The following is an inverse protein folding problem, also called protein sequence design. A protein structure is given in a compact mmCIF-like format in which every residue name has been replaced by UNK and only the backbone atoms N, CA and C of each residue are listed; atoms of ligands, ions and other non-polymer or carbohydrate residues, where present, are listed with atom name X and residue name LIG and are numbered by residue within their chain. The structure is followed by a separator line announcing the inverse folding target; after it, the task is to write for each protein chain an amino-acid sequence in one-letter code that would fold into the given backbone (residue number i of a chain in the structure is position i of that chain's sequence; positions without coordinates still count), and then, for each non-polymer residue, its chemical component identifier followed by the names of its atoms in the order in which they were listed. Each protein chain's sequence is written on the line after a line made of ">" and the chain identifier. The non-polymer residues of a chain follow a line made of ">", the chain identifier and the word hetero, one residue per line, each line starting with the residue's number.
data_IF_251399089608
#
_entry.id   IF_251399089608
#
_cell.length_a   1.000
_cell.length_b   1.000
_cell.length_c   1.000
_cell.angle_alpha   90.00
_cell.angle_beta   90.00
_cell.angle_gamma   90.00
#
_symmetry.space_group_name_H-M   'P 1'
#
loop_
_entity.id
_entity.type
_entity.pdbx_description
1 polymer ?
#
# COMPACT_ATOMS: atom_id res chain seq x y z
N UNK A 1 56.27 3.46 52.41
CA UNK A 1 56.38 1.74 53.15
C UNK A 1 55.23 1.21 52.92
N UNK A 2 55.21 -0.02 51.84
CA UNK A 2 54.06 -0.65 51.44
C UNK A 2 54.65 -2.03 52.04
N UNK A 3 54.23 -3.00 52.44
CA UNK A 3 54.08 -4.52 51.92
C UNK A 3 52.41 -4.82 51.97
N UNK A 4 51.62 -5.14 51.07
CA UNK A 4 51.45 -6.71 50.30
C UNK A 4 50.93 -7.35 51.58
N UNK A 5 49.58 -8.13 50.96
CA UNK A 5 50.08 -9.20 50.39
C UNK A 5 48.39 -9.62 49.99
N UNK A 6 48.33 -10.59 48.40
CA UNK A 6 47.63 -11.13 47.90
C UNK A 6 46.34 -12.24 48.47
N UNK A 7 46.11 -12.56 47.96
CA UNK A 7 45.41 -14.15 47.41
C UNK A 7 44.10 -14.12 47.38
N UNK A 8 43.29 -14.48 46.09
CA UNK A 8 43.27 -15.90 45.04
C UNK A 8 41.49 -16.19 45.12
N UNK A 9 41.26 -15.48 43.82
CA UNK A 9 40.40 -16.82 42.90
C UNK A 9 38.94 -17.33 43.83
N UNK A 10 37.89 -17.18 42.88
CA UNK A 10 37.25 -18.48 42.60
C UNK A 10 35.81 -17.89 41.41
N UNK A 11 35.97 -18.91 40.77
CA UNK A 11 34.82 -18.26 39.57
C UNK A 11 33.47 -19.30 39.96
N UNK A 12 32.63 -18.40 39.23
CA UNK A 12 31.10 -19.57 39.02
C UNK A 12 30.35 -18.63 38.45
N UNK A 13 30.23 -18.34 36.75
CA UNK A 13 29.23 -17.83 36.36
C UNK A 13 28.41 -19.23 35.98
N UNK A 14 27.07 -19.30 36.17
CA UNK A 14 26.06 -19.37 34.77
C UNK A 14 24.99 -18.50 34.92
N UNK A 15 24.62 -18.03 34.01
CA UNK A 15 23.29 -17.54 33.49
C UNK A 15 22.27 -18.47 33.99
N UNK A 16 21.38 -17.42 33.67
CA UNK A 16 19.71 -17.42 33.54
C UNK A 16 18.98 -16.48 33.08
N UNK A 17 18.70 -16.67 31.97
CA UNK A 17 17.82 -15.81 30.95
C UNK A 17 16.59 -15.82 31.47
N UNK A 18 16.19 -14.23 31.15
CA UNK A 18 14.65 -13.85 30.57
C UNK A 18 14.63 -12.27 30.02
N UNK A 19 14.37 -12.41 28.84
CA UNK A 19 13.07 -11.64 28.10
C UNK A 19 13.27 -9.89 28.47
N UNK A 20 13.82 -9.64 27.52
CA UNK A 20 12.02 -8.79 26.51
C UNK A 20 13.38 -8.00 25.41
N UNK A 21 13.82 -8.91 24.48
CA UNK A 21 13.42 -8.12 22.89
C UNK A 21 12.28 -7.89 22.30
N UNK A 22 12.08 -6.46 22.42
CA UNK A 22 11.13 -5.87 21.97
C UNK A 22 11.15 -6.17 20.48
N UNK A 23 10.26 -7.58 19.75
CA UNK A 23 10.70 -7.62 18.18
C UNK A 23 9.61 -6.38 17.61
N UNK A 24 9.97 -5.96 16.65
CA UNK A 24 9.40 -5.32 16.02
C UNK A 24 8.44 -6.49 15.01
N UNK A 25 7.20 -5.67 15.38
CA UNK A 25 5.56 -6.62 14.66
C UNK A 25 6.31 -7.25 13.19
N UNK A 26 6.63 -8.41 13.14
CA UNK A 26 6.54 -8.72 11.82
C UNK A 26 5.38 -7.98 11.25
N UNK A 27 5.91 -7.43 10.13
CA UNK A 27 4.65 -7.14 8.44
C UNK A 27 4.48 -8.59 8.17
N UNK A 28 3.04 -8.92 8.62
CA UNK A 28 2.35 -9.92 8.10
C UNK A 28 1.77 -9.60 6.85
N UNK A 29 2.86 -9.75 5.79
CA UNK A 29 2.61 -10.10 4.39
C UNK A 29 1.45 -11.14 4.85
N UNK A 30 0.12 -10.22 4.36
CA UNK A 30 -1.07 -11.14 4.34
C UNK A 30 -0.85 -12.04 3.04
N UNK A 31 -0.42 -13.04 2.74
CA UNK A 31 -0.88 -14.08 1.74
C UNK A 31 -2.20 -14.35 1.17
N UNK A 32 -2.13 -13.52 -0.19
CA UNK A 32 -3.48 -13.73 -0.83
C UNK A 32 -4.02 -14.98 -0.70
N UNK A 33 -5.01 -15.14 0.06
CA UNK A 33 -6.10 -16.07 0.14
C UNK A 33 -6.42 -16.33 -1.10
N UNK A 34 -6.85 -17.66 -1.23
CA UNK A 34 -7.71 -18.03 -2.20
C UNK A 34 -8.89 -17.39 -3.04
N UNK A 35 -9.13 -16.81 -2.16
CA UNK A 35 -10.14 -15.59 -2.17
C UNK A 35 -9.88 -13.96 -1.94
N UNK A 36 -8.71 -14.17 -2.34
CA UNK A 36 -8.23 -12.55 -2.49
C UNK A 36 -9.30 -11.81 -3.84
N UNK A 37 -9.27 -10.36 -3.68
CA UNK A 37 -10.23 -9.92 -5.10
C UNK A 37 -9.31 -9.71 -6.16
N UNK A 38 -10.01 -9.87 -7.31
CA UNK A 38 -8.96 -10.22 -8.64
C UNK A 38 -8.32 -9.16 -9.16
N UNK A 39 -8.96 -7.63 -8.02
CA UNK A 39 -8.14 -6.70 -8.49
C UNK A 39 -8.47 -5.70 -6.75
N UNK A 40 -7.58 -5.71 -6.20
CA UNK A 40 -7.50 -4.38 -4.55
C UNK A 40 -6.76 -2.78 -5.21
N UNK A 41 -7.81 -2.45 -4.80
CA UNK A 41 -6.94 -0.47 -5.18
C UNK A 41 -6.81 0.06 -3.90
N UNK A 42 -5.90 1.17 -3.19
CA UNK A 42 -5.81 1.59 -2.63
C UNK A 42 -5.40 3.00 -2.73
N UNK A 43 -6.08 4.23 -2.27
CA UNK A 43 -5.53 5.57 -2.43
C UNK A 43 -4.82 5.77 -1.49
N UNK A 44 -3.44 6.20 -1.22
CA UNK A 44 -2.99 6.92 -0.47
C UNK A 44 -3.07 8.98 -0.53
N UNK A 45 -3.30 9.15 0.32
CA UNK A 45 -2.90 10.78 -0.16
C UNK A 45 -1.17 11.04 0.76
N UNK A 46 -0.51 10.41 0.79
CA UNK A 46 0.75 10.55 1.02
C UNK A 46 1.17 10.76 1.71
N UNK A 47 2.48 11.40 1.82
CA UNK A 47 3.58 12.30 2.45
C UNK A 47 4.76 11.80 1.24
N UNK A 48 5.85 12.44 1.33
CA UNK A 48 6.96 12.48 0.03
C UNK A 48 7.68 10.64 0.06
N UNK A 49 6.68 9.58 0.43
CA UNK A 49 7.01 8.38 0.33
C UNK A 49 7.60 7.88 -1.32
N UNK A 50 9.12 7.72 -1.09
CA UNK A 50 9.33 7.69 -3.23
C UNK A 50 8.76 6.51 -3.48
N UNK A 51 8.12 5.48 -2.90
CA UNK A 51 7.48 4.56 -3.23
C UNK A 51 6.54 4.15 -3.89
N UNK A 52 5.88 5.57 -3.39
CA UNK A 52 3.89 5.99 -4.42
C UNK A 52 3.82 7.13 -4.61
N UNK A 53 4.68 7.91 -4.23
CA UNK A 53 4.42 9.40 -4.45
C UNK A 53 3.31 9.88 -3.63
N UNK A 54 3.02 11.32 -3.40
CA UNK A 54 1.89 11.65 -2.92
C UNK A 54 0.80 11.34 -3.56
N UNK A 55 -0.67 11.70 -3.34
CA UNK A 55 -2.08 11.57 -3.77
C UNK A 55 -2.13 10.26 -4.94
N UNK A 56 -1.61 8.89 -4.59
CA UNK A 56 -1.49 8.46 -5.47
C UNK A 56 -2.52 7.33 -5.16
N UNK A 57 -2.77 6.08 -6.42
CA UNK A 57 -3.49 5.17 -6.28
C UNK A 57 -2.42 3.89 -6.41
N UNK A 58 -2.66 2.89 -5.58
CA UNK A 58 -2.05 1.89 -5.58
C UNK A 58 -3.09 1.05 -6.21
N UNK A 59 -2.64 0.09 -7.37
CA UNK A 59 -3.51 -0.99 -8.11
C UNK A 59 -3.17 -2.09 -8.05
N UNK A 60 -3.40 -3.20 -7.21
CA UNK A 60 -3.17 -4.39 -7.55
C UNK A 60 -4.08 -5.49 -7.81
N UNK A 61 -3.69 -6.08 -9.10
CA UNK A 61 -4.08 -6.92 -10.30
C UNK A 61 -4.04 -8.45 -10.19
N UNK A 62 -4.70 -8.85 -9.04
CA UNK A 62 -4.12 -10.60 -9.10
C UNK A 62 -4.12 -11.65 -10.06
N UNK A 63 -5.18 -11.04 -11.22
CA UNK A 63 -6.11 -12.05 -12.38
C UNK A 63 -6.12 -11.59 -13.71
N UNK A 64 -6.14 -12.01 -14.66
CA UNK A 64 -6.13 -11.35 -15.59
C UNK A 64 -6.99 -12.52 -17.09
N UNK A 65 -8.02 -11.64 -17.74
CA UNK A 65 -9.22 -10.81 -17.83
C UNK A 65 -9.84 -10.73 -16.40
N UNK A 66 -10.67 -9.53 -16.66
CA UNK A 66 -10.65 -8.25 -17.38
C UNK A 66 -9.44 -7.05 -17.05
N UNK A 67 -9.81 -6.47 -18.02
CA UNK A 67 -8.61 -4.96 -17.81
C UNK A 67 -9.05 -4.16 -16.29
N UNK A 68 -8.77 -3.58 -15.77
CA UNK A 68 -9.34 -2.93 -14.74
C UNK A 68 -8.18 -1.28 -14.62
N UNK A 69 -8.87 -0.53 -14.37
CA UNK A 69 -8.28 0.93 -14.01
C UNK A 69 -9.51 1.61 -12.84
N UNK A 70 -8.71 2.77 -12.40
CA UNK A 70 -9.57 3.55 -11.32
C UNK A 70 -10.11 5.26 -12.30
N UNK A 71 -11.05 5.27 -12.08
CA UNK A 71 -11.56 6.60 -12.65
C UNK A 71 -11.56 7.63 -11.46
N UNK A 72 -11.22 8.90 -11.60
CA UNK A 72 -11.29 9.83 -10.51
C UNK A 72 -11.28 11.43 -11.10
N UNK A 73 -11.89 12.13 -9.84
CA UNK A 73 -12.11 13.62 -10.25
C UNK A 73 -11.95 14.22 -9.08
N UNK A 74 -11.19 15.61 -9.24
CA UNK A 74 -10.83 16.06 -7.58
C UNK A 74 -10.68 17.61 -8.53
N UNK A 75 -11.42 18.38 -7.65
CA UNK A 75 -11.33 20.08 -8.18
C UNK A 75 -12.01 20.49 -9.85
N UNK A 76 -10.89 20.66 -10.28
CA UNK A 76 -11.19 20.42 -12.41
C UNK A 76 -10.56 19.49 -13.00
N UNK A 77 -10.24 18.67 -12.32
CA UNK A 77 -9.12 17.47 -12.60
C UNK A 77 -9.87 16.01 -12.54
N UNK A 78 -9.87 15.51 -13.65
CA UNK A 78 -10.49 14.16 -14.02
C UNK A 78 -9.40 13.37 -14.68
N UNK A 79 -9.33 12.11 -14.37
CA UNK A 79 -8.31 10.96 -15.09
C UNK A 79 -8.92 9.49 -14.89
N UNK A 80 -7.89 8.86 -15.21
CA UNK A 80 -7.90 6.90 -14.78
C UNK A 80 -6.14 6.82 -14.84
N UNK A 81 -6.29 5.72 -13.60
CA UNK A 81 -5.11 5.25 -13.45
C UNK A 81 -5.25 3.58 -13.63
N UNK A 82 -4.48 3.13 -14.70
CA UNK A 82 -4.60 2.01 -15.12
C UNK A 82 -4.44 1.17 -14.18
N UNK A 83 -4.82 -0.44 -13.33
CA UNK A 83 -4.12 -1.32 -13.34
C UNK A 83 -3.68 -2.23 -14.43
N UNK A 84 -2.02 -2.95 -14.08
CA UNK A 84 -1.49 -3.87 -14.81
C UNK A 84 -1.76 -5.17 -14.58
N UNK A 85 -2.06 -6.13 -15.46
CA UNK A 85 -2.31 -7.30 -15.40
C UNK A 85 -0.97 -8.37 -14.05
N UNK A 86 -1.59 -8.56 -13.18
CA UNK A 86 -0.55 -9.24 -12.40
C UNK A 86 0.46 -8.71 -11.38
N UNK A 87 0.59 -7.06 -11.64
CA UNK A 87 1.61 -6.44 -11.25
C UNK A 87 0.73 -5.63 -10.23
N UNK A 88 1.39 -5.03 -9.52
CA UNK A 88 1.19 -3.39 -8.28
C UNK A 88 1.65 -2.68 -8.72
N UNK A 89 0.68 -1.54 -9.58
CA UNK A 89 1.16 -0.27 -9.94
C UNK A 89 0.65 0.89 -9.24
N UNK A 90 1.78 1.87 -8.65
CA UNK A 90 1.57 3.03 -8.54
C UNK A 90 1.63 4.52 -9.25
N UNK A 91 0.33 5.41 -9.33
CA UNK A 91 0.42 6.60 -10.10
C UNK A 91 0.44 7.71 -9.23
N UNK A 92 0.58 8.40 -9.24
CA UNK A 92 0.22 9.83 -8.13
C UNK A 92 -0.42 10.72 -9.20
N UNK A 93 -1.07 11.07 -8.94
CA UNK A 93 -2.44 12.05 -9.54
C UNK A 93 -2.45 13.69 -8.91
N UNK A 94 -1.82 14.18 -8.54
CA UNK A 94 -1.24 15.16 -7.94
C UNK A 94 0.14 15.76 -6.95
N UNK A 95 0.86 16.60 -6.98
CA UNK A 95 2.04 17.20 -6.07
C UNK A 95 1.41 16.99 -4.52
N UNK A 96 2.03 16.82 -3.66
CA UNK A 96 1.93 16.98 -1.69
C UNK A 96 1.86 19.12 -2.04
N UNK A 97 0.49 19.42 -1.29
CA UNK A 97 0.62 20.70 -0.95
C UNK A 97 -0.32 21.03 0.36
N UNK A 98 -1.05 22.16 0.49
CA UNK A 98 -1.44 22.59 1.57
C UNK A 98 -3.04 22.54 1.47
N UNK A 99 -3.49 22.88 0.26
CA UNK A 99 -5.00 23.24 0.09
C UNK A 99 -5.90 21.21 -0.51
N UNK A 100 -6.91 21.53 0.21
CA UNK A 100 -7.68 20.50 0.53
C UNK A 100 -8.70 20.46 -0.58
N UNK A 101 -8.66 18.85 -1.32
CA UNK A 101 -9.97 19.04 -2.64
C UNK A 101 -10.54 17.71 -2.54
N UNK A 102 -12.02 17.51 -2.32
CA UNK A 102 -12.54 16.09 -2.32
C UNK A 102 -12.28 15.62 -3.85
N UNK A 103 -11.81 14.17 -3.94
CA UNK A 103 -11.90 13.33 -4.17
C UNK A 103 -12.85 12.38 -4.59
N UNK A 104 -13.26 12.12 -5.69
CA UNK A 104 -14.52 11.27 -6.11
C UNK A 104 -13.45 9.82 -6.80
N UNK A 105 -13.65 8.63 -6.66
CA UNK A 105 -13.16 8.21 -7.72
C UNK A 105 -13.80 6.42 -7.79
N UNK A 106 -13.68 5.33 -8.79
CA UNK A 106 -14.09 4.37 -8.64
C UNK A 106 -13.33 3.10 -9.41
N UNK A 107 -13.71 2.31 -9.40
CA UNK A 107 -12.93 1.06 -9.49
C UNK A 107 -13.85 0.73 -10.96
N UNK A 108 -13.12 0.64 -12.36
CA UNK A 108 -13.95 -0.43 -13.47
C UNK A 108 -13.08 -0.83 -13.94
N UNK A 109 -13.91 -2.01 -14.98
CA UNK A 109 -13.27 -2.92 -15.86
C UNK A 109 -13.54 -2.90 -17.19
N UNK A 110 -12.90 -3.47 -18.37
CA UNK A 110 -13.21 -3.32 -19.71
C UNK A 110 -13.71 -4.85 -19.96
N UNK A 111 -15.05 -5.16 -20.37
CA UNK A 111 -15.85 -6.20 -20.17
C UNK A 111 -16.37 -6.50 -21.56
N UNK A 112 -16.04 -7.13 -22.28
CA UNK A 112 -17.41 -8.24 -23.28
C UNK A 112 -18.47 -8.43 -22.94
N UNK A 113 -19.36 -7.94 -23.80
CA UNK A 113 -20.80 -8.79 -23.63
C UNK A 113 -20.81 -10.07 -24.86
N UNK A 114 -21.11 -11.37 -24.05
CA UNK A 114 -21.02 -12.44 -25.14
C UNK A 114 -21.38 -13.00 -25.98
N UNK A 115 -23.08 -12.34 -26.73
CA UNK A 115 -23.43 -12.08 -27.65
C UNK A 115 -24.10 -11.00 -27.90
N UNK A 116 -23.71 -9.70 -29.07
CA UNK A 116 -22.79 -9.87 -29.68
C UNK A 116 -21.54 -8.94 -29.12
N UNK A 117 -20.53 -9.61 -28.44
CA UNK A 117 -19.43 -9.51 -28.92
C UNK A 117 -19.00 -7.74 -28.34
N UNK A 118 -19.49 -7.20 -27.84
CA UNK A 118 -19.39 -5.36 -27.92
C UNK A 118 -18.30 -5.28 -26.57
N UNK A 119 -17.00 -4.89 -26.42
CA UNK A 119 -16.86 -3.85 -25.46
C UNK A 119 -17.55 -2.84 -24.72
N UNK A 120 -17.95 -3.06 -23.32
CA UNK A 120 -18.42 -1.80 -22.62
C UNK A 120 -17.36 -1.74 -21.20
N UNK A 121 -17.81 -0.95 -20.32
CA UNK A 121 -17.23 -0.43 -19.36
C UNK A 121 -18.14 -0.94 -17.88
N UNK A 122 -17.65 -1.25 -17.29
CA UNK A 122 -18.21 -1.76 -16.01
C UNK A 122 -17.40 -1.09 -14.85
N UNK A 123 -18.35 -0.10 -14.39
CA UNK A 123 -17.82 0.73 -13.00
C UNK A 123 -18.47 0.12 -11.30
N UNK A 124 -18.14 -0.28 -10.35
CA UNK A 124 -18.19 -0.09 -9.36
C UNK A 124 -18.70 1.66 -8.25
N UNK A 125 -19.74 1.27 -7.62
CA UNK A 125 -19.48 2.79 -6.85
C UNK A 125 -18.64 3.60 -6.63
N UNK A 126 -19.18 4.94 -6.69
CA UNK A 126 -18.17 6.35 -6.22
C UNK A 126 -17.74 6.15 -3.88
N UNK A 127 -16.28 6.27 -4.51
CA UNK A 127 -15.59 6.36 -2.79
C UNK A 127 -15.30 7.86 -3.03
N UNK A 128 -15.07 8.21 -1.95
CA UNK A 128 -14.60 9.90 -1.76
C UNK A 128 -13.40 9.78 -0.57
N UNK A 129 -12.69 10.48 -0.81
CA UNK A 129 -11.22 10.73 -0.41
C UNK A 129 -10.84 12.22 -0.32
N UNK A 130 -9.51 12.71 -0.15
CA UNK A 130 -9.06 14.50 -0.19
C UNK A 130 -7.65 14.03 -0.71
N UNK A 131 -7.75 14.89 -1.91
CA UNK A 131 -6.41 15.33 -2.47
C UNK A 131 -6.11 16.79 -1.34
N UNK A 132 -4.21 16.57 -1.14
CA UNK A 132 -3.84 17.38 -0.53
C UNK A 132 -2.98 18.14 -1.58
N UNK A 133 -2.86 19.27 -2.24
CA UNK A 133 -2.32 19.77 -3.32
C UNK A 133 -2.28 21.30 -2.92
N UNK A 134 -1.22 22.05 -3.77
CA UNK A 134 -1.34 23.42 -4.13
C UNK A 134 0.23 24.11 -4.56
#
# INVERSE_FOLDING_TARGET
>A
MSPSRLARAALAVPAVVAALLVAPAGAGASTPGRDAAAVEVRYNPGDQDPAHGPNSFVITVGKCPPTYFVEYRWASKSGRVNGRCEETTADSIAPLGDTEYSLEWRLCSFRLWRYPPLPYVRCGDYRTDVVRTG
#
